data_IF_559781777765
#
_entry.id   IF_559781777765
#
_cell.length_a   1.000
_cell.length_b   1.000
_cell.length_c   1.000
_cell.angle_alpha   90.00
_cell.angle_beta   90.00
_cell.angle_gamma   90.00
#
_symmetry.space_group_name_H-M   'P 1'
#
loop_
_entity.id
_entity.type
_entity.pdbx_description
1 polymer ?
#
# COMPACT_ATOMS: atom_id res chain seq x y z
N UNK A 1 2.66 8.98 -0.62
CA UNK A 1 0.96 9.22 -0.62
C UNK A 1 0.59 10.89 -1.54
N UNK A 2 -0.46 11.45 -1.98
CA UNK A 2 -0.41 12.47 -2.31
C UNK A 2 -1.04 13.42 -1.83
N UNK A 3 -0.75 13.10 -0.01
CA UNK A 3 -1.35 13.56 1.14
C UNK A 3 -0.56 14.32 1.58
N UNK A 4 -1.03 15.47 2.31
CA UNK A 4 -0.33 16.16 3.54
C UNK A 4 -0.70 15.25 5.36
N UNK A 5 -0.19 15.01 5.65
CA UNK A 5 -0.88 14.50 6.72
C UNK A 5 0.28 15.83 7.64
N UNK A 6 -0.72 15.63 9.05
CA UNK A 6 -0.55 16.69 10.46
C UNK A 6 0.04 15.66 11.90
N UNK A 7 0.66 16.61 12.03
CA UNK A 7 0.94 15.64 13.63
C UNK A 7 -0.14 15.81 14.42
N UNK A 8 0.04 14.84 15.53
CA UNK A 8 -0.90 14.09 16.22
C UNK A 8 -1.51 15.28 17.43
N UNK A 9 -0.37 16.38 17.86
CA UNK A 9 -0.52 16.71 19.25
C UNK A 9 -1.02 18.67 18.36
N UNK A 10 -0.12 19.20 17.88
CA UNK A 10 0.12 20.41 17.56
C UNK A 10 -1.09 20.37 15.96
N UNK A 11 -1.30 19.49 15.29
CA UNK A 11 -1.84 19.48 13.61
C UNK A 11 -1.49 20.70 13.07
N UNK A 12 -0.28 20.63 13.03
CA UNK A 12 0.91 21.33 12.35
C UNK A 12 1.38 19.97 11.09
N UNK A 13 0.83 20.67 9.61
CA UNK A 13 1.92 19.59 8.71
C UNK A 13 3.10 18.91 8.73
N UNK A 14 3.34 17.58 8.73
CA UNK A 14 4.14 17.32 8.95
C UNK A 14 5.12 17.00 7.48
N UNK A 15 3.79 17.06 6.55
CA UNK A 15 4.67 16.54 5.10
C UNK A 15 3.77 15.35 5.00
N UNK A 16 4.38 14.45 3.74
CA UNK A 16 3.69 13.62 2.54
C UNK A 16 4.16 12.17 3.26
N UNK A 17 3.77 11.76 3.93
CA UNK A 17 3.90 10.07 4.49
C UNK A 17 4.06 9.23 2.86
N UNK A 18 4.89 8.10 2.88
CA UNK A 18 5.80 7.09 2.14
C UNK A 18 4.33 6.06 2.25
N UNK A 19 3.87 5.34 0.79
CA UNK A 19 3.16 4.46 1.25
C UNK A 19 3.64 3.34 0.08
N UNK A 20 4.29 2.00 0.87
CA UNK A 20 4.35 0.59 0.00
C UNK A 20 3.03 -0.57 0.09
N UNK A 21 3.29 -1.26 -1.07
CA UNK A 21 2.16 -1.56 -0.87
C UNK A 21 2.08 -3.33 -1.41
N UNK A 22 1.78 -4.33 -1.17
CA UNK A 22 2.32 -5.51 -1.87
C UNK A 22 0.72 -6.01 -2.03
N UNK A 23 0.92 -6.34 -3.76
CA UNK A 23 -0.51 -7.19 -4.07
C UNK A 23 -0.49 -8.72 -4.44
N UNK A 24 -1.23 -9.88 -4.50
CA UNK A 24 -1.49 -10.58 -5.24
C UNK A 24 -1.62 -10.69 -6.31
N UNK A 25 -0.40 -11.26 -7.30
CA UNK A 25 -1.39 -11.17 -8.90
C UNK A 25 -2.35 -11.67 -9.12
N UNK A 26 -2.50 -13.14 -9.20
CA UNK A 26 -3.41 -13.62 -9.42
C UNK A 26 -4.79 -13.36 -8.84
N UNK A 27 -5.04 -12.78 -7.75
CA UNK A 27 -6.15 -12.21 -7.39
C UNK A 27 -6.81 -11.10 -7.24
N UNK A 28 -5.62 -9.90 -7.40
CA UNK A 28 -5.61 -8.97 -7.16
C UNK A 28 -5.58 -7.84 -6.01
N UNK A 29 -5.83 -9.04 -4.83
CA UNK A 29 -6.14 -8.64 -3.61
C UNK A 29 -4.97 -8.04 -2.99
N UNK A 30 -4.79 -6.38 -1.87
CA UNK A 30 -3.70 -6.31 -1.54
C UNK A 30 -3.42 -7.45 -0.40
N UNK A 31 -2.46 -7.37 -0.06
CA UNK A 31 -2.20 -8.60 0.89
C UNK A 31 -1.30 -8.00 1.70
N UNK A 32 -0.80 -6.09 1.28
CA UNK A 32 -0.23 -5.68 2.45
C UNK A 32 0.00 -4.37 2.40
N UNK A 33 0.33 -3.39 3.53
CA UNK A 33 0.64 -1.68 2.91
C UNK A 33 1.03 -1.48 4.29
N UNK A 34 2.39 -0.56 4.18
CA UNK A 34 3.01 -0.08 4.83
C UNK A 34 3.11 1.28 4.95
N UNK A 35 2.29 2.20 5.67
CA UNK A 35 2.37 3.77 5.56
C UNK A 35 3.32 4.59 6.57
N UNK A 36 4.22 5.17 6.05
CA UNK A 36 5.05 5.89 7.59
C UNK A 36 5.85 7.47 6.54
N UNK A 37 6.76 7.94 8.02
CA UNK A 37 7.31 8.87 7.33
C UNK A 37 8.51 9.06 6.89
N UNK A 38 8.73 7.98 7.08
CA UNK A 38 10.30 7.48 6.96
C UNK A 38 10.30 6.65 5.65
N UNK A 39 12.05 7.03 4.75
CA UNK A 39 11.67 6.58 3.71
C UNK A 39 12.04 5.30 2.97
N UNK A 40 11.54 4.94 2.18
CA UNK A 40 11.88 3.66 1.80
C UNK A 40 13.20 2.99 2.11
N UNK A 41 13.33 1.63 2.49
CA UNK A 41 14.92 0.91 3.01
C UNK A 41 14.40 -0.33 3.41
N UNK A 42 15.00 -0.94 4.00
CA UNK A 42 15.38 -2.06 4.21
C UNK A 42 14.01 -2.98 5.64
N UNK A 43 14.09 -1.94 6.54
CA UNK A 43 13.02 -1.71 7.43
C UNK A 43 11.55 -1.89 7.11
N UNK A 44 11.73 -1.10 6.20
CA UNK A 44 10.11 -0.28 5.77
C UNK A 44 9.37 -1.75 5.04
N UNK A 45 10.26 -2.31 4.09
CA UNK A 45 10.21 -3.78 3.58
C UNK A 45 9.76 -4.45 4.42
N UNK A 46 10.71 -4.77 5.28
CA UNK A 46 10.34 -5.29 5.99
C UNK A 46 9.32 -5.35 6.98
N UNK A 47 8.64 -4.65 7.05
CA UNK A 47 7.49 -4.19 8.06
C UNK A 47 6.16 -4.76 7.01
N UNK A 48 6.26 -4.58 5.51
CA UNK A 48 5.63 -4.41 4.58
C UNK A 48 5.28 -5.99 4.63
N UNK A 49 6.52 -6.55 4.56
CA UNK A 49 6.30 -8.22 4.44
C UNK A 49 5.74 -9.00 5.71
N UNK A 50 6.20 -8.37 6.79
CA UNK A 50 5.12 -9.13 8.10
C UNK A 50 4.12 -8.56 7.70
N UNK A 51 3.74 -8.01 7.41
CA UNK A 51 2.16 -7.68 7.27
C UNK A 51 2.17 -8.14 6.09
N UNK A 52 2.31 -8.41 5.25
CA UNK A 52 1.61 -9.65 4.02
C UNK A 52 1.63 -11.23 5.01
N UNK A 53 2.74 -11.49 5.02
CA UNK A 53 2.57 -13.09 6.25
C UNK A 53 1.72 -13.20 7.26
N UNK A 54 1.66 -12.19 8.31
CA UNK A 54 0.93 -12.36 9.23
C UNK A 54 -0.81 -11.96 9.11
N UNK A 55 -1.72 -12.91 9.86
CA UNK A 55 -2.75 -12.76 9.44
C UNK A 55 -3.47 -11.34 10.20
N UNK A 56 -4.65 -9.90 9.77
CA UNK A 56 -4.41 -9.04 9.81
C UNK A 56 -5.46 -8.58 11.04
N UNK A 57 -6.37 -9.32 11.76
CA UNK A 57 -6.80 -9.10 12.49
C UNK A 57 -6.32 -8.51 13.75
N UNK A 58 -5.43 -8.53 14.00
CA UNK A 58 -5.11 -8.79 15.87
C UNK A 58 -4.00 -6.54 15.35
N UNK A 59 -3.72 -6.57 14.26
CA UNK A 59 -3.43 -5.22 13.64
C UNK A 59 -4.75 -4.43 13.33
N UNK A 60 -5.65 -4.65 12.57
CA UNK A 60 -6.72 -4.15 12.35
C UNK A 60 -7.44 -3.78 13.82
N UNK A 61 -7.11 -4.29 14.69
CA UNK A 61 -7.38 -4.54 16.01
C UNK A 61 -6.83 -3.28 16.68
N UNK A 62 -5.87 -3.33 16.69
CA UNK A 62 -4.73 -2.36 16.98
C UNK A 62 -4.97 -0.94 16.55
N UNK A 63 -5.46 -0.43 15.20
CA UNK A 63 -5.97 0.40 14.37
C UNK A 63 -7.31 0.81 14.42
N UNK A 64 -8.21 0.44 15.20
CA UNK A 64 -9.72 0.10 15.37
C UNK A 64 -10.50 0.55 14.15
N UNK A 65 -9.81 -0.40 13.10
CA UNK A 65 -11.15 -0.76 12.09
C UNK A 65 -11.73 -1.93 11.92
N UNK A 66 -13.07 -1.81 12.17
CA UNK A 66 -13.65 -3.26 12.03
C UNK A 66 -13.67 -3.64 10.79
N UNK A 67 -13.10 -4.69 10.11
CA UNK A 67 -13.19 -5.18 8.08
C UNK A 67 -12.52 -6.63 8.45
N UNK A 68 -12.99 -7.62 7.37
CA UNK A 68 -12.25 -8.52 7.58
C UNK A 68 -11.09 -8.33 6.14
N UNK A 69 -10.15 -9.14 6.91
CA UNK A 69 -8.92 -9.01 5.59
C UNK A 69 -8.13 -9.96 5.92
N UNK A 70 -8.68 -11.30 5.09
CA UNK A 70 -8.31 -13.09 5.38
C UNK A 70 -7.04 -12.83 4.23
N UNK A 71 -6.56 -12.35 3.86
CA UNK A 71 -5.27 -12.28 2.46
C UNK A 71 -3.75 -12.24 3.42
N UNK A 72 -3.34 -13.45 3.87
CA UNK A 72 -2.31 -13.75 4.34
C UNK A 72 -1.85 -14.61 3.77
N UNK A 73 -0.55 -15.11 4.42
CA UNK A 73 0.86 -16.30 4.00
C UNK A 73 2.01 -15.94 3.88
N UNK A 74 3.19 -16.67 4.09
CA UNK A 74 4.52 -16.53 2.92
C UNK A 74 4.26 -17.14 1.51
N UNK A 75 4.19 -15.85 0.65
CA UNK A 75 4.89 -15.81 -0.56
C UNK A 75 6.08 -16.77 -1.87
N UNK A 76 5.16 -17.53 -2.56
CA UNK A 76 6.20 -18.28 -2.87
C UNK A 76 7.31 -17.34 -3.93
N UNK A 77 6.98 -16.07 -4.54
CA UNK A 77 7.50 -15.50 -5.13
C UNK A 77 7.17 -13.92 -4.68
N UNK A 78 7.96 -13.29 -4.58
CA UNK A 78 8.11 -11.56 -4.35
C UNK A 78 8.82 -11.00 -6.13
N UNK A 79 8.02 -10.52 -6.92
CA UNK A 79 8.43 -9.68 -7.56
C UNK A 79 8.30 -8.45 -7.01
N UNK A 80 10.05 -7.84 -7.49
CA UNK A 80 10.56 -6.21 -7.10
C UNK A 80 10.67 -5.58 -8.20
N UNK A 81 10.57 -4.06 -7.79
CA UNK A 81 11.57 -3.44 -9.13
C UNK A 81 13.02 -3.50 -8.25
N UNK A 82 13.36 -2.74 -9.16
CA UNK A 82 15.43 -2.67 -8.64
C UNK A 82 15.94 -1.31 -8.26
N UNK A 83 15.03 -0.91 -7.43
CA UNK A 83 15.41 -0.19 -6.45
C UNK A 83 16.37 -0.90 -5.11
N UNK A 84 17.05 0.15 -5.00
CA UNK A 84 18.17 -0.06 -4.25
C UNK A 84 17.88 -0.87 -2.52
N UNK A 85 16.46 -0.70 -1.86
CA UNK A 85 15.85 -0.82 -0.65
C UNK A 85 15.44 -2.77 -0.65
N UNK A 86 15.52 -3.16 -2.08
CA UNK A 86 15.10 -4.51 -2.32
C UNK A 86 16.54 -5.27 -2.60
N UNK A 87 17.47 -4.99 -2.01
CA UNK A 87 18.93 -5.24 -2.45
C UNK A 87 19.50 -5.73 -1.26
N UNK A 88 18.93 -5.43 0.15
CA UNK A 88 19.42 -5.39 1.41
C UNK A 88 19.66 -6.96 1.55
N UNK A 89 20.77 -7.02 2.14
CA UNK A 89 21.13 -8.45 2.79
C UNK A 89 20.21 -8.91 3.56
N UNK A 90 19.58 -7.98 4.80
CA UNK A 90 18.95 -9.09 5.42
C UNK A 90 17.39 -9.30 4.60
N UNK A 91 17.04 -8.70 3.68
CA UNK A 91 15.94 -9.32 2.76
C UNK A 91 16.53 -10.24 1.83
N UNK A 92 17.32 -10.93 1.58
CA UNK A 92 17.70 -11.78 0.78
C UNK A 92 18.02 -12.92 1.65
N UNK A 93 18.74 -12.63 2.72
CA UNK A 93 18.82 -13.80 3.60
C UNK A 93 17.83 -14.07 4.62
N UNK A 94 16.65 -13.17 5.03
CA UNK A 94 15.25 -13.53 5.08
C UNK A 94 14.29 -14.08 3.80
N UNK A 95 14.23 -14.18 2.57
CA UNK A 95 13.38 -14.80 1.59
C UNK A 95 14.29 -15.70 1.42
N UNK A 96 15.43 -16.27 1.33
CA UNK A 96 16.49 -17.75 1.51
C UNK A 96 15.63 -18.37 2.53
N UNK A 97 15.58 -17.83 3.63
CA UNK A 97 15.31 -18.69 4.75
C UNK A 97 13.95 -19.35 4.92
N UNK A 98 12.45 -18.37 4.19
CA UNK A 98 11.67 -18.96 3.98
C UNK A 98 10.83 -19.69 2.54
N UNK A 99 12.20 -19.63 1.98
CA UNK A 99 12.14 -20.42 0.40
C UNK A 99 11.17 -19.23 -0.11
N UNK A 100 11.15 -18.08 0.20
CA UNK A 100 10.79 -16.87 -0.73
C UNK A 100 11.75 -16.78 -2.48
N UNK A 101 11.47 -17.02 -3.64
CA UNK A 101 12.36 -16.42 -4.37
C UNK A 101 11.93 -14.94 -4.82
N UNK A 102 13.35 -14.23 -4.77
CA UNK A 102 13.09 -12.85 -5.56
C UNK A 102 13.30 -12.91 -7.13
N UNK A 103 12.00 -12.59 -7.14
CA UNK A 103 11.91 -12.23 -9.26
C UNK A 103 12.43 -10.52 -9.26
N UNK A 104 13.65 -10.24 -9.82
CA UNK A 104 13.43 -8.77 -10.05
C UNK A 104 13.36 -8.12 -11.37
N UNK A 105 12.37 -6.75 -11.84
CA UNK A 105 11.58 -6.74 -13.04
C UNK A 105 13.45 -7.05 -14.03
N UNK A 106 13.21 -6.81 -14.77
CA UNK A 106 14.08 -7.03 -15.98
C UNK A 106 14.53 -4.93 -16.50
N UNK A 107 15.85 -4.77 -16.76
CA UNK A 107 16.01 -3.68 -17.00
C UNK A 107 15.49 -3.31 -18.22
N UNK A 108 14.92 -1.95 -17.91
CA UNK A 108 14.34 -1.42 -19.14
C UNK A 108 12.83 -1.97 -19.61
N UNK A 109 12.27 -2.61 -18.86
CA UNK A 109 11.01 -3.45 -19.16
C UNK A 109 9.82 -2.78 -18.08
N UNK A 110 8.58 -1.49 -18.67
CA UNK A 110 8.19 -1.28 -17.38
C UNK A 110 7.08 -2.06 -17.64
N UNK A 111 6.52 -3.37 -18.33
CA UNK A 111 5.38 -4.12 -18.42
C UNK A 111 5.05 -4.71 -17.26
N UNK A 112 6.33 -5.24 -16.13
CA UNK A 112 5.81 -5.87 -15.14
C UNK A 112 5.54 -5.10 -14.21
N UNK A 113 5.14 -4.24 -13.71
CA UNK A 113 5.12 -3.61 -12.68
C UNK A 113 2.90 -2.69 -13.25
N UNK A 114 2.28 -2.82 -14.06
CA UNK A 114 1.23 -2.51 -14.75
C UNK A 114 -0.27 -2.66 -13.89
N UNK A 115 0.50 -3.90 -12.92
CA UNK A 115 -0.85 -4.18 -11.47
C UNK A 115 -0.53 -3.03 -10.69
N UNK A 116 0.27 -2.84 -9.94
CA UNK A 116 0.98 -2.06 -8.58
C UNK A 116 0.69 -0.53 -9.38
N UNK A 117 1.28 -0.22 -10.67
CA UNK A 117 0.85 0.98 -11.24
C UNK A 117 -0.62 1.41 -11.25
N UNK A 118 -1.43 0.75 -11.53
CA UNK A 118 -2.80 0.42 -11.73
C UNK A 118 -3.73 0.75 -10.12
N UNK A 119 -2.73 -0.30 -9.53
CA UNK A 119 -3.67 -0.10 -7.71
C UNK A 119 -3.33 0.94 -7.83
N UNK A 120 -1.91 1.97 -7.48
CA UNK A 120 -1.79 3.03 -7.12
C UNK A 120 -2.77 4.23 -7.62
N UNK A 121 -2.85 4.18 -9.04
CA UNK A 121 -3.32 5.15 -9.47
C UNK A 121 -5.01 5.04 -8.98
N UNK A 122 -5.78 3.53 -8.94
CA UNK A 122 -7.17 3.89 -8.10
C UNK A 122 -6.94 4.62 -6.87
N UNK A 123 -6.20 4.02 -5.69
CA UNK A 123 -6.35 4.28 -4.83
C UNK A 123 -5.76 5.76 -4.62
N UNK A 124 -4.85 6.39 -5.42
CA UNK A 124 -4.65 7.91 -5.41
C UNK A 124 -5.50 8.83 -6.06
N UNK A 125 -6.80 8.36 -6.78
CA UNK A 125 -7.88 8.55 -7.23
C UNK A 125 -8.59 9.01 -6.10
N UNK A 126 -8.52 7.59 -4.92
CA UNK A 126 -9.49 7.90 -3.62
C UNK A 126 -8.80 9.24 -2.35
N UNK A 127 -7.72 8.92 -2.68
CA UNK A 127 -6.82 10.22 -1.57
C UNK A 127 -6.98 11.36 -2.05
N UNK A 128 -7.43 11.81 -3.51
CA UNK A 128 -7.44 12.90 -3.75
C UNK A 128 -8.60 13.41 -3.67
N UNK A 129 -9.68 12.46 -3.10
CA UNK A 129 -11.04 12.89 -2.46
C UNK A 129 -10.67 13.75 -0.82
N UNK A 130 -9.56 13.33 -0.02
CA UNK A 130 -9.23 13.84 0.94
C UNK A 130 -8.71 15.16 1.36
N UNK A 131 -9.02 15.39 2.52
CA UNK A 131 -8.28 17.03 2.77
C UNK A 131 -7.34 16.93 3.31
N UNK A 132 -6.41 17.79 2.68
CA UNK A 132 -4.90 17.95 2.50
C UNK A 132 -4.25 17.07 1.17
N UNK A 133 -4.78 16.93 0.40
CA UNK A 133 -4.75 15.75 -0.98
C UNK A 133 -3.70 16.93 -1.70
N UNK A 134 -2.90 16.52 -2.22
CA UNK A 134 -1.60 17.52 -2.89
C UNK A 134 -2.00 17.33 -4.36
N UNK A 135 -2.96 16.89 -4.87
CA UNK A 135 -3.00 16.66 -6.84
C UNK A 135 -1.78 16.51 -7.47
N UNK A 136 -2.47 15.65 -8.50
CA UNK A 136 -1.13 14.98 -9.91
C UNK A 136 -0.42 16.43 -10.10
N UNK A 137 -0.77 17.89 -10.08
CA UNK A 137 0.03 18.66 -10.69
C UNK A 137 0.20 20.17 -10.13
N UNK A 138 1.21 20.56 -10.79
CA UNK A 138 1.52 21.60 -9.77
C UNK A 138 0.88 23.00 -9.85
N UNK A 139 0.00 23.17 -10.76
CA UNK A 139 -1.06 24.48 -11.26
C UNK A 139 -2.32 23.78 -10.01
N UNK A 140 -2.42 22.32 -9.89
CA UNK A 140 -3.47 21.69 -9.09
C UNK A 140 -3.22 22.02 -7.43
N UNK A 141 -1.80 21.98 -7.09
CA UNK A 141 -1.39 22.03 -5.95
C UNK A 141 -1.66 24.16 -5.01
N UNK A 142 -1.28 24.52 -6.48
CA UNK A 142 -1.47 26.01 -6.03
C UNK A 142 -2.70 26.71 -5.85
N UNK A 143 -3.73 25.64 -5.81
CA UNK A 143 -5.43 26.24 -6.21
C UNK A 143 -5.98 25.37 -4.83
N UNK A 144 -5.09 24.24 -4.20
CA UNK A 144 -5.83 24.08 -3.33
C UNK A 144 -5.47 24.09 -2.14
N UNK A 145 -4.03 25.21 -1.71
CA UNK A 145 -3.68 25.11 -0.38
C UNK A 145 -3.53 23.74 0.63
N UNK A 146 -2.94 22.60 0.15
CA UNK A 146 -3.08 21.67 0.68
C UNK A 146 -2.56 21.65 2.47
N UNK A 147 -1.84 22.54 2.27
CA UNK A 147 -1.38 22.54 3.75
C UNK A 147 -2.12 23.69 4.81
N UNK A 148 -2.99 24.00 4.17
CA UNK A 148 -4.36 24.94 5.14
C UNK A 148 -5.12 23.55 5.10
N UNK A 149 -5.70 22.57 4.52
CA UNK A 149 -6.62 21.50 4.54
C UNK A 149 -5.68 20.35 5.10
N UNK A 150 -5.18 20.41 5.52
CA UNK A 150 -4.16 18.74 6.14
C UNK A 150 -4.81 18.91 7.10
N UNK A 151 -5.91 17.60 7.33
CA UNK A 151 -6.35 17.45 8.41
C UNK A 151 -6.42 16.21 9.12
N UNK A 152 -5.35 14.50 8.23
CA UNK A 152 -5.36 13.70 9.23
C UNK A 152 -4.28 13.32 9.12
N UNK A 153 -4.22 12.88 10.81
CA UNK A 153 -2.86 12.56 11.12
C UNK A 153 -2.36 11.36 10.13
N UNK A 154 -1.21 10.84 10.80
CA UNK A 154 -0.96 9.64 10.32
C UNK A 154 -1.06 8.10 10.50
N UNK A 155 -2.23 8.39 11.58
CA UNK A 155 -3.01 7.31 12.17
C UNK A 155 -4.10 7.31 11.51
N UNK A 156 -4.42 8.24 11.53
CA UNK A 156 -6.44 8.43 10.74
C UNK A 156 -5.96 8.29 9.32
N UNK A 157 -4.92 8.39 8.44
CA UNK A 157 -4.87 8.01 7.41
C UNK A 157 -4.56 6.98 6.92
N UNK A 158 -3.96 6.19 7.99
CA UNK A 158 -3.38 4.66 8.21
C UNK A 158 -5.43 3.64 7.94
N UNK A 159 -5.97 4.42 9.21
CA UNK A 159 -7.64 3.74 9.08
C UNK A 159 -8.08 3.87 7.99
N UNK A 160 -7.73 5.33 7.27
CA UNK A 160 -8.48 5.11 6.46
C UNK A 160 -8.53 4.24 5.43
N UNK A 161 -7.09 4.18 5.22
CA UNK A 161 -6.38 3.76 3.77
C UNK A 161 -6.48 1.99 4.07
N UNK A 162 -6.91 1.99 5.26
CA UNK A 162 -7.18 0.22 5.76
C UNK A 162 -8.42 -0.20 5.30
N UNK A 163 -9.69 0.68 5.55
CA UNK A 163 -11.08 0.91 5.31
C UNK A 163 -11.21 0.58 3.74
N UNK A 164 -10.81 1.69 3.40
CA UNK A 164 -10.81 1.90 1.51
C UNK A 164 -10.28 0.57 0.91
N UNK A 165 -9.18 -0.50 1.64
CA UNK A 165 -8.86 -1.17 0.93
C UNK A 165 -10.01 -2.14 1.05
N UNK A 166 -9.76 -2.95 2.15
CA UNK A 166 -10.93 -3.93 2.88
C UNK A 166 -12.01 -4.10 2.66
N UNK A 167 -12.87 -2.51 2.77
CA UNK A 167 -13.88 -2.85 2.28
C UNK A 167 -14.75 -2.22 0.91
N UNK A 168 -13.78 -1.67 0.34
CA UNK A 168 -13.97 -0.80 -0.76
C UNK A 168 -13.43 -1.79 -2.09
N UNK A 169 -11.90 -1.93 -1.92
CA UNK A 169 -11.25 -2.37 -2.86
C UNK A 169 -11.50 -3.72 -3.40
N UNK A 170 -11.23 -4.31 -2.65
CA UNK A 170 -11.69 -5.75 -2.15
C UNK A 170 -12.98 -6.21 -2.61
N UNK A 171 -14.15 -5.79 -2.73
CA UNK A 171 -15.18 -5.65 -2.63
C UNK A 171 -15.63 -5.48 -3.89
N UNK A 172 -15.09 -4.60 -4.88
CA UNK A 172 -14.95 -4.15 -5.82
C UNK A 172 -14.98 -4.74 -7.35
N UNK A 173 -15.94 -4.91 -8.26
CA UNK A 173 -15.32 -5.53 -9.53
C UNK A 173 -14.22 -5.39 -10.05
N UNK A 174 -13.79 -6.33 -10.66
CA UNK A 174 -11.96 -5.95 -10.82
C UNK A 174 -12.42 -6.24 -12.38
N UNK A 175 -11.65 -5.45 -13.21
CA UNK A 175 -11.46 -5.66 -14.94
C UNK A 175 -10.64 -6.75 -15.06
N UNK A 176 -9.85 -7.00 -13.97
CA UNK A 176 -8.74 -7.90 -14.57
C UNK A 176 -9.09 -9.53 -14.11
N UNK A 177 -10.21 -9.31 -13.66
CA UNK A 177 -10.67 -10.71 -13.10
C UNK A 177 -11.96 -10.97 -13.64
N UNK A 178 -12.50 -10.29 -14.76
CA UNK A 178 -13.64 -10.72 -15.91
C UNK A 178 -15.01 -10.18 -14.70
N UNK A 179 -14.41 -8.82 -13.84
CA UNK A 179 -15.82 -8.85 -13.41
C UNK A 179 -16.02 -9.40 -11.98
N UNK A 180 -15.45 -10.34 -11.14
CA UNK A 180 -15.11 -10.64 -9.56
C UNK A 180 -14.71 -9.72 -9.47
N UNK A 181 -14.57 -9.94 -7.91
CA UNK A 181 -13.90 -8.93 -7.10
C UNK A 181 -12.69 -9.67 -6.55
N UNK A 182 -11.82 -9.00 -6.10
CA UNK A 182 -10.48 -9.64 -5.48
C UNK A 182 -10.64 -10.31 -4.43
N UNK A 183 -11.63 -10.39 -3.31
CA UNK A 183 -11.88 -10.86 -2.26
C UNK A 183 -12.56 -12.42 -2.67
N UNK A 184 -13.39 -12.28 -3.65
CA UNK A 184 -14.14 -13.66 -4.03
C UNK A 184 -13.03 -14.66 -5.23
N UNK A 185 -12.46 -13.89 -5.77
CA UNK A 185 -11.28 -14.32 -5.98
C UNK A 185 -10.32 -15.11 -5.34
N UNK A 186 -9.94 -14.74 -3.96
CA UNK A 186 -8.89 -14.80 -2.97
C UNK A 186 -9.86 -16.30 -2.79
N UNK A 187 -11.17 -16.25 -2.41
CA UNK A 187 -11.70 -17.15 -1.58
C UNK A 187 -11.99 -18.64 -2.29
N UNK A 188 -12.07 -18.27 -3.27
CA UNK A 188 -12.11 -19.44 -4.55
C UNK A 188 -10.83 -20.05 -4.95
N UNK A 189 -9.70 -19.66 -4.40
CA UNK A 189 -8.54 -20.89 -4.51
C UNK A 189 -8.34 -21.96 -3.72
#
# INVERSE_FOLDING_TARGET
ADLLVVDDLLRRPLGRPWLSLAVDVATRCVVGFYVGMDRPGAATVALLLTRVVLPKAEWLEKLGVQAEWPMHGVPRVLHLDNAAEFKSRALLAGCAEYGIELMYRPVGRPHFGGHIERLNRTLMERVHGLPGSTGSSPKGRKARAPEKQAALTLHEFEQWLALEIAQRYHHSAHRGLLGATPASTWTSL
#
